data_IF_312865777248
#
_entry.id   IF_312865777248
#
_cell.length_a   1.000
_cell.length_b   1.000
_cell.length_c   1.000
_cell.angle_alpha   90.00
_cell.angle_beta   90.00
_cell.angle_gamma   90.00
#
_symmetry.space_group_name_H-M   'P 1'
#
loop_
_entity.id
_entity.type
_entity.pdbx_description
1 polymer ?
#
# COMPACT_ATOMS: atom_id res chain seq x y z
N UNK A 1 -19.31 1.35 0.81
CA UNK A 1 -19.29 1.85 2.55
C UNK A 1 -20.15 0.71 3.81
N UNK A 2 -20.78 0.33 3.82
CA UNK A 2 -21.16 -1.16 4.13
C UNK A 2 -20.61 -2.45 4.79
N UNK A 3 -19.29 -3.05 3.78
CA UNK A 3 -18.49 -4.40 3.61
C UNK A 3 -17.63 -4.03 5.52
N UNK A 4 -18.07 -5.32 6.48
CA UNK A 4 -17.60 -5.06 7.87
C UNK A 4 -15.67 -5.28 7.06
N UNK A 5 -15.56 -5.39 6.44
CA UNK A 5 -14.20 -5.73 6.28
C UNK A 5 -12.93 -4.40 5.57
N UNK A 6 -14.42 -3.37 5.23
CA UNK A 6 -13.81 -2.52 4.46
C UNK A 6 -13.00 -1.49 5.92
N UNK A 7 -11.80 -1.16 5.91
CA UNK A 7 -11.17 -0.14 7.06
C UNK A 7 -11.41 1.05 6.52
N UNK A 8 -11.88 1.31 5.56
CA UNK A 8 -11.89 3.01 4.99
C UNK A 8 -10.72 3.25 4.36
N UNK A 9 -10.53 5.02 4.36
CA UNK A 9 -8.85 5.41 3.58
C UNK A 9 -7.87 5.03 4.35
N UNK A 10 -6.78 4.85 4.11
CA UNK A 10 -5.70 5.41 4.65
C UNK A 10 -4.35 6.32 4.42
N UNK A 11 -3.29 6.87 5.71
CA UNK A 11 -3.11 7.93 5.37
C UNK A 11 -3.24 9.06 6.35
N UNK A 12 -2.78 10.36 6.05
CA UNK A 12 -2.13 11.74 6.58
C UNK A 12 -3.74 12.06 7.54
N UNK A 13 -5.15 11.58 6.35
CA UNK A 13 -6.22 11.67 6.64
C UNK A 13 -7.32 10.88 6.86
N UNK A 14 -6.37 9.55 6.72
CA UNK A 14 -7.40 8.13 6.73
C UNK A 14 -7.45 7.75 8.27
N UNK A 15 -8.45 6.90 8.10
CA UNK A 15 -9.11 5.70 9.78
C UNK A 15 -7.60 5.38 10.36
N UNK A 16 -7.82 5.08 11.60
CA UNK A 16 -7.21 4.89 12.97
C UNK A 16 -6.95 3.39 12.15
N UNK A 17 -8.15 2.88 12.20
CA UNK A 17 -7.98 1.15 11.37
C UNK A 17 -7.39 0.98 10.67
N UNK A 18 -7.61 1.21 9.37
CA UNK A 18 -6.44 1.49 8.06
C UNK A 18 -5.40 1.19 8.15
N UNK A 19 -4.57 2.73 8.98
CA UNK A 19 -3.56 2.82 9.26
C UNK A 19 -2.80 1.90 10.16
N UNK A 20 -3.56 1.17 11.42
CA UNK A 20 -3.25 0.31 12.22
C UNK A 20 -2.79 -0.83 11.55
N UNK A 21 -3.42 -1.33 10.44
CA UNK A 21 -3.86 -2.85 9.99
C UNK A 21 -2.55 -2.77 8.85
N UNK A 22 -2.20 -1.54 8.16
CA UNK A 22 -1.00 -1.57 7.21
C UNK A 22 0.24 -1.53 8.43
N UNK A 23 -0.07 -1.22 9.00
CA UNK A 23 1.00 -1.29 10.39
C UNK A 23 1.75 -2.08 10.58
N UNK A 24 1.20 -3.00 10.89
CA UNK A 24 0.88 -4.72 11.57
C UNK A 24 0.59 -5.80 10.76
N UNK A 25 0.68 -5.33 9.28
CA UNK A 25 0.88 -6.30 7.97
C UNK A 25 2.21 -6.79 7.85
N UNK A 26 1.99 -8.07 7.55
CA UNK A 26 3.24 -9.24 7.20
C UNK A 26 3.23 -9.09 5.54
N UNK A 27 1.99 -8.71 4.26
CA UNK A 27 1.55 -8.92 3.19
C UNK A 27 1.26 -7.87 2.70
N UNK A 28 1.63 -6.65 1.99
CA UNK A 28 0.73 -5.67 1.45
C UNK A 28 0.74 -5.84 0.04
N UNK A 29 -0.72 -5.78 -0.56
CA UNK A 29 -0.86 -6.13 -1.84
C UNK A 29 -1.21 -4.49 -1.95
N UNK A 30 -0.56 -4.01 -2.94
CA UNK A 30 -0.71 -2.80 -3.49
C UNK A 30 -1.37 -3.06 -5.23
N UNK A 31 -2.46 -2.62 -5.52
CA UNK A 31 -3.95 -2.88 -6.29
C UNK A 31 -3.58 -1.43 -7.30
N UNK A 32 -3.13 -1.10 -8.32
CA UNK A 32 -3.36 0.34 -9.43
C UNK A 32 -3.10 1.73 -8.29
N UNK A 33 -2.07 1.75 -7.41
CA UNK A 33 -1.46 2.84 -5.86
C UNK A 33 -0.05 2.90 -6.22
N UNK A 34 -0.12 4.23 -5.40
CA UNK A 34 1.64 4.63 -5.82
C UNK A 34 1.44 4.80 -4.18
N UNK A 35 3.22 4.71 -3.91
CA UNK A 35 3.26 5.31 -2.34
C UNK A 35 3.70 6.78 -2.47
N UNK A 36 2.17 7.24 -2.42
CA UNK A 36 2.80 8.86 -2.14
C UNK A 36 2.67 9.10 -0.54
N UNK A 37 4.03 10.32 -0.47
CA UNK A 37 4.02 10.71 0.59
C UNK A 37 2.94 11.19 1.64
N UNK A 38 1.68 11.79 1.13
CA UNK A 38 0.02 11.74 2.21
C UNK A 38 -0.29 10.19 2.54
N UNK A 39 0.17 9.37 1.49
CA UNK A 39 -0.63 7.42 2.03
C UNK A 39 0.29 6.94 2.95
N UNK A 40 1.93 7.19 2.48
CA UNK A 40 2.91 6.65 3.41
C UNK A 40 3.09 7.25 4.54
N UNK A 41 3.24 8.75 4.66
CA UNK A 41 3.79 9.50 5.57
C UNK A 41 5.76 9.41 5.00
N UNK A 42 6.28 9.16 6.43
CA UNK A 42 7.64 8.72 6.04
C UNK A 42 7.98 7.28 5.66
N UNK A 43 8.16 6.52 4.46
CA UNK A 43 8.02 6.00 3.85
C UNK A 43 9.06 4.36 4.30
N UNK A 44 9.78 4.60 5.28
CA UNK A 44 11.17 3.70 5.88
C UNK A 44 10.24 2.98 7.05
N UNK A 45 8.88 4.17 7.18
CA UNK A 45 8.10 3.70 8.53
C UNK A 45 7.03 2.86 8.48
N UNK A 46 6.35 2.82 7.17
CA UNK A 46 5.26 2.32 6.61
C UNK A 46 5.36 1.21 6.02
N UNK A 47 4.57 0.28 6.67
CA UNK A 47 4.24 -0.89 6.77
C UNK A 47 5.79 -1.79 6.73
N UNK A 48 6.41 -1.87 8.33
CA UNK A 48 7.85 -1.91 8.28
C UNK A 48 8.01 -3.52 8.05
N UNK A 49 7.10 -4.42 8.07
CA UNK A 49 7.22 -5.99 8.15
C UNK A 49 6.74 -6.46 7.37
N UNK A 50 6.06 -5.52 6.25
CA UNK A 50 5.59 -6.23 5.18
C UNK A 50 6.30 -6.41 3.95
N UNK A 51 6.11 -7.78 3.57
CA UNK A 51 6.47 -7.98 1.87
C UNK A 51 5.45 -7.62 0.93
N UNK A 52 5.44 -7.15 -0.32
CA UNK A 52 5.02 -6.30 -0.86
C UNK A 52 5.00 -6.83 -2.48
N UNK A 53 3.59 -6.99 -2.57
CA UNK A 53 2.80 -7.33 -4.10
C UNK A 53 2.76 -6.13 -4.50
N UNK A 54 3.47 -5.70 -6.06
CA UNK A 54 2.72 -4.14 -6.41
C UNK A 54 2.26 -4.77 -7.84
N UNK A 55 1.07 -4.13 -8.27
CA UNK A 55 0.16 -4.31 -9.33
C UNK A 55 -0.22 -2.94 -9.98
N UNK A 56 0.59 -2.50 -10.92
CA UNK A 56 0.37 -1.41 -11.31
C UNK A 56 0.57 -2.03 -13.05
N UNK A 57 -0.29 -0.53 -14.07
CA UNK A 57 -0.30 -0.69 -15.85
C UNK A 57 0.65 0.18 -15.53
N UNK A 58 1.31 1.05 -15.33
CA UNK A 58 2.61 1.72 -15.24
C UNK A 58 4.11 1.13 -14.44
N UNK A 59 4.54 0.14 -15.35
CA UNK A 59 5.69 -0.40 -14.55
C UNK A 59 6.75 0.19 -14.06
N UNK A 60 6.85 1.36 -14.35
CA UNK A 60 7.90 2.48 -14.37
C UNK A 60 7.40 2.66 -12.51
N UNK A 61 6.34 2.75 -11.98
CA UNK A 61 5.75 2.91 -10.57
C UNK A 61 6.01 1.89 -9.81
N UNK A 62 6.26 0.80 -10.54
CA UNK A 62 6.79 -0.98 -9.47
C UNK A 62 8.14 -0.83 -9.06
N UNK A 63 8.46 -0.50 -7.89
CA UNK A 63 9.56 -0.72 -6.88
C UNK A 63 10.12 0.77 -7.03
N UNK A 64 9.48 1.75 -7.56
CA UNK A 64 10.26 3.08 -7.81
C UNK A 64 10.54 3.60 -6.11
N UNK A 65 9.59 3.75 -5.79
CA UNK A 65 9.58 4.32 -4.15
C UNK A 65 9.83 3.36 -2.72
N UNK A 66 8.78 1.88 -2.72
CA UNK A 66 9.21 0.77 -2.12
C UNK A 66 9.52 -0.43 -3.19
N UNK A 67 10.66 -1.13 -2.91
CA UNK A 67 11.10 -2.61 -3.47
C UNK A 67 9.75 -3.31 -3.57
N UNK A 68 9.33 -3.80 -4.22
CA UNK A 68 7.80 -5.29 -4.64
C UNK A 68 8.86 -6.34 -4.31
N UNK A 69 8.21 -7.41 -3.46
CA UNK A 69 9.26 -8.55 -3.39
C UNK A 69 8.37 -9.33 -4.92
N UNK A 70 7.01 -9.07 -5.18
CA UNK A 70 6.24 -9.98 -6.50
C UNK A 70 6.26 -8.51 -7.13
N UNK A 71 6.23 -8.16 -8.24
CA UNK A 71 5.61 -7.14 -9.31
C UNK A 71 5.39 -8.20 -10.44
N UNK A 72 3.87 -7.32 -10.46
CA UNK A 72 2.99 -7.37 -11.95
C UNK A 72 2.69 -6.62 -12.33
N UNK A 73 3.09 -6.12 -13.88
CA UNK A 73 3.28 -5.23 -14.71
C UNK A 73 2.10 -5.57 -15.31
N UNK A 74 1.08 -4.26 -15.75
CA UNK A 74 -0.24 -4.27 -16.73
C UNK A 74 -1.59 -4.29 -16.01
N UNK A 75 -2.46 -4.13 -17.26
CA UNK A 75 -4.06 -3.73 -16.76
C UNK A 75 -4.35 -4.73 -15.35
N UNK A 76 -5.37 -3.53 -14.83
CA UNK A 76 -5.71 -4.28 -13.34
C UNK A 76 -7.25 -4.80 -13.73
#
# INVERSE_FOLDING_TARGET
HAHPDYLGMLGMHGTRAANMAIQECDLLVVVGARFDDRATGKLSEFAPFARVIHLDADAYEISKLRTADIAVPGDV
#
